data_IF_532070167306
#
_entry.id   IF_532070167306
#
_cell.length_a   1.000
_cell.length_b   1.000
_cell.length_c   1.000
_cell.angle_alpha   90.00
_cell.angle_beta   90.00
_cell.angle_gamma   90.00
#
_symmetry.space_group_name_H-M   'P 1'
#
loop_
_entity.id
_entity.type
_entity.pdbx_description
1 polymer ?
#
# COMPACT_ATOMS: atom_id res chain seq x y z
N UNK A 1 -15.22 60.55 -37.16
CA UNK A 1 -14.50 60.55 -38.26
C UNK A 1 -12.97 61.49 -38.47
N UNK A 2 -11.96 60.57 -38.94
CA UNK A 2 -10.29 61.20 -39.01
C UNK A 2 -9.96 61.18 -37.34
N UNK A 3 -8.61 60.05 -38.45
CA UNK A 3 -7.54 60.07 -38.64
C UNK A 3 -6.69 61.05 -38.09
N UNK A 4 -4.98 61.21 -37.67
CA UNK A 4 -4.28 59.89 -38.05
C UNK A 4 -2.86 60.70 -37.20
N UNK A 5 -2.25 59.81 -37.15
CA UNK A 5 -0.44 59.74 -37.13
C UNK A 5 0.28 60.66 -36.41
N UNK A 6 1.36 60.42 -35.69
CA UNK A 6 2.45 60.27 -36.01
C UNK A 6 3.19 59.28 -34.87
N UNK A 7 4.12 58.43 -35.40
CA UNK A 7 5.14 57.47 -34.90
C UNK A 7 6.33 58.11 -34.86
N UNK A 8 7.01 57.94 -34.06
CA UNK A 8 8.38 58.03 -33.79
C UNK A 8 9.32 56.70 -32.87
N UNK A 9 9.93 55.87 -33.67
CA UNK A 9 10.39 54.53 -33.27
C UNK A 9 11.87 55.56 -32.56
N UNK A 10 11.92 54.69 -31.47
CA UNK A 10 13.24 54.16 -30.61
C UNK A 10 13.56 53.07 -30.33
N UNK A 11 13.98 52.29 -31.45
CA UNK A 11 14.54 50.90 -30.95
C UNK A 11 15.89 51.02 -30.50
N UNK A 12 15.80 50.64 -29.14
CA UNK A 12 17.01 50.67 -28.52
C UNK A 12 16.92 49.15 -28.37
N UNK A 13 18.00 48.05 -28.81
CA UNK A 13 18.60 47.15 -28.49
C UNK A 13 18.51 46.92 -27.46
N UNK A 14 18.21 45.10 -26.78
CA UNK A 14 18.27 44.48 -25.91
C UNK A 14 19.02 43.30 -26.68
N UNK A 15 20.32 43.49 -26.83
CA UNK A 15 21.10 42.41 -27.13
C UNK A 15 22.05 42.19 -26.17
N UNK A 16 22.35 42.60 -25.13
CA UNK A 16 23.42 42.56 -24.27
C UNK A 16 22.97 42.22 -23.06
N UNK A 17 21.80 41.23 -22.74
CA UNK A 17 21.35 41.03 -21.51
C UNK A 17 21.14 39.12 -21.38
N UNK A 18 21.27 38.81 -22.74
CA UNK A 18 21.58 37.38 -23.03
C UNK A 18 22.97 36.26 -22.88
N UNK A 19 23.56 37.37 -22.88
CA UNK A 19 25.41 37.18 -22.94
C UNK A 19 25.55 36.53 -21.28
N UNK A 20 25.05 37.47 -20.17
CA UNK A 20 25.60 36.98 -19.04
C UNK A 20 25.07 36.06 -18.60
N UNK A 21 23.56 35.48 -18.72
CA UNK A 21 22.72 34.00 -18.31
C UNK A 21 23.74 33.05 -18.98
N UNK A 22 24.15 33.56 -19.93
CA UNK A 22 25.14 32.18 -20.60
C UNK A 22 26.51 31.58 -20.08
N UNK A 23 26.86 32.69 -18.82
CA UNK A 23 27.77 32.42 -18.22
C UNK A 23 27.48 31.86 -16.93
N UNK A 24 26.60 32.03 -16.37
CA UNK A 24 26.32 31.50 -14.81
C UNK A 24 25.85 29.76 -15.34
N UNK A 25 25.47 29.18 -16.47
CA UNK A 25 24.75 27.87 -17.06
C UNK A 25 26.28 26.85 -17.31
N UNK A 26 27.40 26.98 -16.88
CA UNK A 26 28.48 26.64 -17.49
C UNK A 26 29.71 26.01 -16.46
N UNK A 27 29.58 25.73 -15.20
CA UNK A 27 29.66 25.02 -14.39
C UNK A 27 29.30 23.84 -13.91
N UNK A 28 29.54 22.99 -15.04
CA UNK A 28 29.75 21.52 -14.39
C UNK A 28 30.96 21.29 -13.84
N UNK A 29 30.47 21.40 -12.56
CA UNK A 29 31.61 20.89 -11.22
C UNK A 29 31.10 19.20 -11.43
N UNK A 30 31.98 18.65 -12.39
CA UNK A 30 31.57 17.42 -12.13
C UNK A 30 31.80 16.86 -10.50
N UNK A 31 30.58 16.52 -9.62
CA UNK A 31 30.12 16.42 -8.97
C UNK A 31 31.08 14.86 -8.51
N UNK A 32 32.07 15.28 -7.38
CA UNK A 32 33.27 14.22 -7.18
C UNK A 32 32.36 12.42 -7.39
N UNK A 33 32.83 11.69 -8.40
CA UNK A 33 32.26 10.46 -7.99
C UNK A 33 32.15 9.33 -6.54
N UNK A 34 33.16 9.88 -5.96
CA UNK A 34 33.76 9.48 -4.48
C UNK A 34 32.82 10.06 -3.22
N UNK A 35 32.48 11.22 -3.95
CA UNK A 35 31.26 12.14 -3.15
C UNK A 35 30.08 11.84 -3.13
N UNK A 36 29.67 11.62 -4.88
CA UNK A 36 28.28 10.80 -4.86
C UNK A 36 27.80 9.76 -4.30
N UNK A 37 29.29 8.58 -4.59
CA UNK A 37 29.08 7.09 -3.56
C UNK A 37 29.00 7.47 -2.24
N UNK A 38 29.82 8.55 -1.83
CA UNK A 38 29.72 8.60 -0.23
C UNK A 38 28.05 8.87 0.06
N UNK A 39 27.96 9.83 -0.53
CA UNK A 39 26.11 10.54 -0.24
C UNK A 39 25.14 8.97 -0.41
N UNK A 40 25.28 8.64 -1.55
CA UNK A 40 24.82 7.32 -1.63
C UNK A 40 24.54 5.94 -0.38
N UNK A 41 25.98 5.81 -0.33
CA UNK A 41 25.62 4.77 0.91
C UNK A 41 25.10 5.59 1.93
N UNK A 42 25.60 6.54 2.46
CA UNK A 42 24.88 7.19 3.31
C UNK A 42 23.16 7.60 3.36
N UNK A 43 22.74 7.40 2.41
CA UNK A 43 21.26 7.85 1.85
C UNK A 43 20.88 6.51 2.18
N UNK A 44 21.36 5.17 1.65
CA UNK A 44 21.44 3.33 1.76
C UNK A 44 21.24 3.23 3.24
N UNK A 45 22.38 3.71 3.90
CA UNK A 45 22.40 3.21 5.28
C UNK A 45 21.25 4.30 6.68
N UNK A 46 21.00 5.61 5.43
CA UNK A 46 19.49 6.74 6.52
C UNK A 46 18.15 5.72 5.48
N UNK A 47 18.08 4.43 5.02
CA UNK A 47 16.94 4.49 3.94
C UNK A 47 16.10 3.47 6.12
N UNK A 48 15.26 3.43 6.24
CA UNK A 48 14.60 2.77 6.83
C UNK A 48 14.82 1.41 6.88
N UNK A 49 14.70 0.42 8.29
CA UNK A 49 14.71 -0.72 7.80
C UNK A 49 13.40 -1.21 7.50
N UNK A 50 13.29 -2.52 6.70
CA UNK A 50 11.88 -3.45 6.21
C UNK A 50 10.99 -3.09 7.32
N UNK A 51 11.55 -3.51 8.71
CA UNK A 51 10.38 -3.59 9.42
C UNK A 51 9.89 -2.26 9.84
N UNK A 52 10.94 -0.73 10.00
CA UNK A 52 10.47 0.36 10.46
C UNK A 52 9.67 0.88 9.39
N UNK A 53 9.72 0.42 8.10
CA UNK A 53 8.56 0.78 7.21
C UNK A 53 7.70 0.29 7.49
N UNK A 54 7.12 -1.15 7.49
CA UNK A 54 6.03 -2.12 7.87
C UNK A 54 5.69 -1.59 8.64
N UNK A 55 6.30 -0.95 9.78
CA UNK A 55 5.26 -0.19 11.10
C UNK A 55 5.23 1.12 10.81
N UNK A 56 5.33 1.88 10.42
CA UNK A 56 5.23 2.89 10.00
C UNK A 56 3.80 2.87 8.76
N UNK A 57 3.47 1.68 7.72
CA UNK A 57 2.87 1.48 6.98
C UNK A 57 1.59 0.99 8.09
N UNK A 58 1.66 0.28 8.86
CA UNK A 58 0.69 -0.31 9.64
C UNK A 58 0.09 0.42 10.36
N UNK A 59 0.68 1.47 10.76
CA UNK A 59 0.25 2.58 11.47
C UNK A 59 -0.47 4.26 11.01
N UNK A 60 -0.13 3.88 9.53
CA UNK A 60 -0.88 5.29 8.70
C UNK A 60 -2.04 4.49 7.95
N UNK A 61 -1.84 3.42 7.59
CA UNK A 61 -2.95 2.41 7.23
C UNK A 61 -4.46 1.51 8.40
N UNK A 62 -3.59 1.17 9.21
CA UNK A 62 -4.60 0.41 10.00
C UNK A 62 -4.74 1.50 11.68
N UNK A 63 -5.61 2.48 11.60
CA UNK A 63 -6.01 3.57 12.28
C UNK A 63 -5.99 2.73 13.95
N UNK A 64 -6.40 1.80 14.59
CA UNK A 64 -6.57 1.27 15.40
C UNK A 64 -5.04 1.20 16.52
N UNK A 65 -4.88 2.23 17.07
CA UNK A 65 -3.71 2.75 17.47
C UNK A 65 -3.02 1.34 18.95
N UNK A 66 -2.89 0.14 18.28
CA UNK A 66 -2.67 -0.73 19.58
C UNK A 66 -1.54 -0.31 19.76
N UNK A 67 -0.87 -0.09 21.26
CA UNK A 67 0.61 -0.22 21.79
C UNK A 67 1.16 -1.38 21.78
N UNK A 68 0.10 -2.43 22.11
CA UNK A 68 0.87 -3.84 22.13
C UNK A 68 0.00 -4.41 21.38
N UNK A 69 0.48 -5.71 21.43
CA UNK A 69 -0.07 -6.64 20.52
C UNK A 69 -1.52 -7.73 21.62
N UNK A 70 -2.68 -7.79 20.63
CA UNK A 70 -3.54 -8.08 21.96
C UNK A 70 -4.20 -8.87 21.62
N UNK A 71 -4.31 -10.15 22.18
CA UNK A 71 -5.22 -11.48 22.10
C UNK A 71 -3.51 -12.78 22.92
N UNK A 72 -4.43 -14.21 23.25
CA UNK A 72 -3.05 -15.21 23.39
C UNK A 72 -2.70 -15.23 22.45
N UNK A 73 -0.82 -15.93 22.42
CA UNK A 73 -0.27 -16.18 21.69
C UNK A 73 -0.69 -17.15 20.70
N UNK A 74 -1.90 -16.88 19.60
CA UNK A 74 -1.62 -17.57 18.12
C UNK A 74 -0.64 -17.97 17.81
N UNK A 75 -0.11 -19.25 17.72
CA UNK A 75 1.52 -19.63 17.62
C UNK A 75 1.52 -18.88 15.60
N UNK A 76 2.84 -18.54 16.40
CA UNK A 76 3.30 -17.23 15.28
C UNK A 76 3.84 -17.82 14.13
N UNK A 77 4.08 -19.10 14.27
CA UNK A 77 4.32 -20.35 12.70
C UNK A 77 2.73 -21.01 12.82
N UNK A 78 1.24 -20.72 12.73
CA UNK A 78 0.44 -20.97 11.72
C UNK A 78 -0.77 -19.97 11.60
N UNK A 79 -1.18 -20.19 10.17
CA UNK A 79 -2.25 -18.96 9.76
C UNK A 79 -3.08 -19.90 9.88
N UNK A 80 -4.71 -18.78 10.51
CA UNK A 80 -5.64 -19.42 10.74
C UNK A 80 -6.37 -20.23 9.99
N UNK A 81 -7.23 -21.29 10.05
CA UNK A 81 -7.65 -22.15 8.90
C UNK A 81 -8.90 -21.52 8.60
N UNK A 82 -9.56 -20.96 9.45
CA UNK A 82 -10.53 -20.15 9.61
C UNK A 82 -10.67 -19.05 8.37
N UNK A 83 -9.68 -18.42 8.09
CA UNK A 83 -9.40 -17.40 6.84
C UNK A 83 -9.50 -18.07 5.88
N UNK A 84 -8.95 -19.43 5.42
CA UNK A 84 -8.53 -19.98 4.61
C UNK A 84 -9.74 -20.56 4.03
N UNK A 85 -10.40 -20.90 4.56
CA UNK A 85 -11.91 -21.61 4.26
C UNK A 85 -12.82 -20.78 3.99
N UNK A 86 -12.81 -19.42 4.82
CA UNK A 86 -13.92 -18.27 4.30
C UNK A 86 -13.12 -17.91 3.22
N UNK A 87 -12.31 -17.53 2.56
CA UNK A 87 -11.64 -17.57 1.64
C UNK A 87 -11.75 -18.16 0.29
N UNK A 88 -11.79 -19.15 0.75
CA UNK A 88 -11.86 -20.43 -0.30
C UNK A 88 -13.53 -20.62 -0.35
N UNK A 89 -14.46 -20.67 0.73
CA UNK A 89 -16.06 -20.48 0.64
C UNK A 89 -16.47 -19.06 -0.74
N UNK A 90 -16.17 -18.01 -0.38
CA UNK A 90 -16.45 -16.98 -1.44
C UNK A 90 -15.42 -16.86 -2.95
N UNK A 91 -14.81 -18.03 -3.46
CA UNK A 91 -14.45 -18.45 -4.65
C UNK A 91 -15.50 -19.24 -5.07
N UNK A 92 -16.39 -19.78 -4.63
CA UNK A 92 -17.53 -20.65 -5.19
C UNK A 92 -18.46 -19.12 -5.27
N UNK A 93 -18.76 -18.43 -4.79
CA UNK A 93 -19.49 -16.85 -5.06
C UNK A 93 -20.31 -16.88 -6.23
N UNK A 94 -21.43 -16.35 -6.79
CA UNK A 94 -21.74 -16.26 -8.43
C UNK A 94 -22.04 -18.18 -9.22
N UNK A 95 -21.11 -19.42 -8.15
CA UNK A 95 -21.19 -20.24 -9.32
C UNK A 95 -22.72 -21.49 -9.14
N UNK A 96 -22.05 -22.28 -9.75
CA UNK A 96 -23.26 -23.57 -9.18
C UNK A 96 -23.04 -23.96 -8.32
N UNK A 97 -22.12 -23.97 -7.92
CA UNK A 97 -21.25 -24.60 -6.27
C UNK A 97 -21.29 -23.90 -5.38
N UNK A 98 -22.09 -22.49 -5.36
CA UNK A 98 -22.61 -21.55 -4.35
C UNK A 98 -23.68 -22.21 -3.65
N UNK A 99 -23.36 -22.74 -2.21
CA UNK A 99 -24.44 -23.23 -1.17
C UNK A 99 -25.45 -21.86 -0.58
N UNK A 100 -26.97 -22.15 -1.06
CA UNK A 100 -27.42 -21.58 -0.33
C UNK A 100 -27.56 -21.13 1.00
N UNK A 101 -27.01 -22.12 1.59
CA UNK A 101 -26.40 -21.83 3.26
C UNK A 101 -25.31 -20.68 3.54
N UNK A 102 -24.63 -20.38 2.24
CA UNK A 102 -23.66 -19.66 2.42
C UNK A 102 -24.54 -18.06 2.06
N UNK A 103 -24.17 -17.81 3.46
CA UNK A 103 -24.71 -16.01 3.39
C UNK A 103 -23.30 -15.05 3.13
N UNK A 104 -23.30 -14.31 2.07
CA UNK A 104 -21.78 -13.48 1.95
C UNK A 104 -21.76 -12.62 2.44
N UNK A 105 -22.62 -11.77 3.12
CA UNK A 105 -22.32 -10.79 4.44
C UNK A 105 -21.87 -11.35 5.49
N UNK A 106 -22.23 -12.19 5.92
CA UNK A 106 -21.94 -13.18 7.42
C UNK A 106 -20.14 -13.54 6.91
N UNK A 107 -20.32 -14.16 5.75
CA UNK A 107 -18.58 -14.55 5.63
C UNK A 107 -17.74 -13.58 5.51
N UNK A 108 -18.39 -12.33 4.92
CA UNK A 108 -17.28 -10.84 4.72
C UNK A 108 -17.20 -10.30 6.23
N UNK A 109 -18.01 -10.16 6.42
CA UNK A 109 -18.00 -9.66 7.78
C UNK A 109 -17.51 -10.71 9.00
N UNK A 110 -17.25 -11.82 8.92
CA UNK A 110 -16.76 -12.93 9.79
C UNK A 110 -15.31 -13.05 9.13
N UNK A 111 -14.69 -12.64 8.04
CA UNK A 111 -13.73 -12.42 6.94
C UNK A 111 -12.77 -10.87 7.99
N UNK A 112 -13.77 -9.87 7.80
CA UNK A 112 -13.45 -8.52 9.16
C UNK A 112 -12.74 -9.33 10.28
N UNK A 113 -13.64 -9.87 11.36
CA UNK A 113 -13.16 -10.10 11.96
C UNK A 113 -11.74 -10.71 12.45
N UNK A 114 -11.92 -11.85 11.34
CA UNK A 114 -10.94 -12.36 11.66
C UNK A 114 -9.59 -11.92 11.64
N UNK A 115 -9.35 -11.15 10.28
CA UNK A 115 -8.22 -10.05 9.96
C UNK A 115 -8.17 -8.74 10.78
N UNK A 116 -9.08 -8.72 10.81
CA UNK A 116 -8.88 -7.54 12.62
C UNK A 116 -8.23 -7.90 13.66
N UNK A 117 -8.87 -9.15 14.10
CA UNK A 117 -7.82 -10.45 15.53
C UNK A 117 -6.25 -10.55 14.46
N UNK A 118 -6.01 -10.65 13.69
CA UNK A 118 -4.88 -10.89 13.14
C UNK A 118 -4.27 -9.63 12.86
N UNK A 119 -4.45 -8.40 12.53
CA UNK A 119 -3.50 -7.59 12.76
C UNK A 119 -3.80 -7.00 14.30
N UNK A 120 -4.77 -7.40 14.87
CA UNK A 120 -4.54 -6.66 16.22
C UNK A 120 -3.13 -8.13 17.38
N UNK A 121 -3.22 -8.95 16.81
CA UNK A 121 -2.28 -9.95 17.77
C UNK A 121 -1.25 -10.35 16.56
N UNK A 122 -1.27 -11.24 16.08
CA UNK A 122 -0.12 -12.20 15.96
C UNK A 122 0.58 -11.41 14.36
N UNK A 123 -0.11 -10.83 13.19
CA UNK A 123 0.21 -9.88 12.82
C UNK A 123 0.44 -8.75 13.07
N UNK A 124 0.96 -8.23 13.99
CA UNK A 124 1.36 -6.87 14.92
C UNK A 124 1.95 -6.39 14.27
N UNK A 125 2.90 -5.12 14.20
CA UNK A 125 4.03 -4.69 13.82
C UNK A 125 5.23 -5.18 15.06
N UNK A 126 5.16 -5.07 16.67
CA UNK A 126 5.67 -5.55 17.50
C UNK A 126 6.01 -7.43 17.32
N UNK A 127 5.23 -8.10 16.44
CA UNK A 127 5.16 -9.45 16.29
C UNK A 127 5.82 -10.14 14.85
N UNK A 128 5.66 -9.43 14.04
CA UNK A 128 5.77 -9.69 12.53
C UNK A 128 7.12 -10.24 12.36
N UNK A 129 7.80 -9.81 13.04
CA UNK A 129 9.61 -10.59 12.89
C UNK A 129 9.90 -12.16 13.05
N UNK A 130 9.07 -11.89 14.17
CA UNK A 130 9.28 -13.48 14.78
C UNK A 130 8.06 -14.52 14.33
N UNK A 131 7.28 -13.98 13.45
CA UNK A 131 6.32 -15.34 12.59
C UNK A 131 7.70 -15.53 11.14
N UNK A 132 6.78 -16.76 11.44
CA UNK A 132 7.61 -17.93 10.40
C UNK A 132 7.05 -16.83 8.30
N UNK A 133 8.10 -16.79 7.67
CA UNK A 133 8.06 -16.77 6.30
C UNK A 133 6.55 -17.29 5.67
N UNK A 134 6.32 -18.56 6.31
CA UNK A 134 5.18 -19.28 5.61
C UNK A 134 3.91 -18.63 5.76
N UNK A 135 3.88 -18.06 7.31
CA UNK A 135 3.07 -17.58 7.30
C UNK A 135 2.54 -16.52 7.35
N UNK A 136 3.86 -15.34 7.18
CA UNK A 136 3.72 -13.80 6.41
C UNK A 136 3.08 -14.27 4.74
N UNK A 137 3.69 -15.26 4.02
CA UNK A 137 3.51 -15.80 2.37
C UNK A 137 1.71 -15.86 2.45
N UNK A 138 1.30 -17.38 3.27
CA UNK A 138 -0.01 -17.41 3.66
C UNK A 138 -1.03 -16.00 4.06
N UNK A 139 -0.38 -14.74 4.90
CA UNK A 139 -1.23 -13.90 4.46
C UNK A 139 -1.56 -13.16 3.84
N UNK A 140 -0.18 -13.08 2.85
CA UNK A 140 -0.74 -12.34 1.27
C UNK A 140 -1.25 -13.15 0.24
N UNK A 141 -0.65 -14.35 0.54
CA UNK A 141 -1.52 -15.22 -0.14
C UNK A 141 -2.91 -14.73 -0.25
N UNK A 142 -3.53 -15.26 1.24
CA UNK A 142 -4.91 -15.51 1.20
C UNK A 142 -5.77 -13.85 1.35
N UNK A 143 -4.97 -12.91 1.21
CA UNK A 143 -5.73 -11.12 1.02
C UNK A 143 -5.79 -11.10 -0.40
N UNK A 144 -4.59 -11.46 -1.07
CA UNK A 144 -4.65 -11.08 -2.66
C UNK A 144 -5.25 -11.83 -2.80
N UNK A 145 -6.00 -12.85 -3.27
CA UNK A 145 -6.63 -14.03 -3.41
C UNK A 145 -8.30 -13.30 -2.96
N UNK A 146 -8.66 -12.64 -1.63
CA UNK A 146 -9.57 -11.74 -1.35
C UNK A 146 -9.67 -10.76 -2.56
N UNK A 147 -8.82 -9.95 -2.37
CA UNK A 147 -8.94 -8.91 -2.96
C UNK A 147 -9.27 -9.19 -4.38
N UNK A 148 -8.68 -10.18 -5.48
CA UNK A 148 -8.94 -10.68 -6.86
C UNK A 148 -10.08 -10.86 -6.92
N UNK A 149 -10.76 -11.71 -5.88
CA UNK A 149 -12.36 -12.66 -6.04
C UNK A 149 -12.94 -11.08 -5.65
N UNK A 150 -13.00 -10.12 -5.03
CA UNK A 150 -13.80 -9.11 -5.31
C UNK A 150 -14.36 -8.09 -6.02
N UNK A 151 -12.78 -8.20 -6.88
CA UNK A 151 -12.98 -7.21 -8.30
C UNK A 151 -13.81 -8.37 -9.51
N UNK A 152 -13.26 -9.95 -9.22
CA UNK A 152 -14.23 -10.61 -10.25
C UNK A 152 -15.35 -11.14 -10.00
N UNK A 153 -15.60 -10.72 -9.02
CA UNK A 153 -17.31 -10.43 -8.24
C UNK A 153 -18.19 -9.51 -8.39
N UNK A 154 -17.41 -8.51 -8.32
CA UNK A 154 -18.26 -6.96 -8.02
C UNK A 154 -19.40 -6.75 -8.19
N UNK A 155 -19.96 -7.06 -9.50
CA UNK A 155 -21.47 -6.90 -10.30
C UNK A 155 -22.55 -7.88 -8.75
N UNK A 156 -21.94 -9.11 -9.11
CA UNK A 156 -22.71 -9.94 -8.15
C UNK A 156 -22.76 -9.59 -6.58
N UNK A 157 -21.57 -9.19 -5.88
CA UNK A 157 -21.27 -8.94 -4.44
C UNK A 157 -22.33 -7.36 -4.65
N UNK A 158 -22.26 -6.15 -5.43
CA UNK A 158 -23.06 -5.36 -5.17
C UNK A 158 -24.30 -5.26 -5.51
N UNK A 159 -24.98 -6.11 -6.12
CA UNK A 159 -26.31 -6.92 -6.10
C UNK A 159 -27.08 -7.44 -4.78
N UNK A 160 -26.11 -7.87 -3.95
CA UNK A 160 -26.09 -8.36 -2.89
C UNK A 160 -26.20 -7.45 -1.53
N UNK A 161 -25.00 -6.63 -1.22
CA UNK A 161 -24.48 -6.00 -0.69
C UNK A 161 -24.86 -4.07 -0.57
N UNK A 162 -24.70 -4.23 -1.96
CA UNK A 162 -24.67 -2.86 -2.01
C UNK A 162 -24.00 -1.91 -3.01
N UNK A 163 -23.26 -1.20 -3.19
CA UNK A 163 -21.70 -0.64 -3.86
C UNK A 163 -20.50 0.21 -2.58
N UNK A 164 -21.43 0.69 -1.88
CA UNK A 164 -21.17 1.18 -0.66
C UNK A 164 -19.92 0.12 0.36
N UNK A 165 -20.67 -1.25 0.30
CA UNK A 165 -20.70 -1.71 1.37
C UNK A 165 -19.54 -2.73 1.14
N UNK A 166 -19.62 -2.95 -0.54
CA UNK A 166 -18.20 -3.78 -1.60
C UNK A 166 -17.33 -3.40 -1.71
N UNK A 167 -17.46 -1.44 -1.78
CA UNK A 167 -16.27 -0.93 -2.18
C UNK A 167 -15.02 -0.80 -0.44
N UNK A 168 -15.84 -0.66 0.65
CA UNK A 168 -15.56 -0.68 2.45
C UNK A 168 -14.84 -2.17 2.36
N UNK A 169 -15.47 -3.24 1.90
CA UNK A 169 -15.03 -4.30 2.12
C UNK A 169 -13.50 -4.64 1.50
N UNK A 170 -13.66 -4.18 0.18
CA UNK A 170 -12.97 -4.29 -0.46
C UNK A 170 -11.53 -3.41 -0.58
N UNK A 171 -11.69 -2.08 0.12
CA UNK A 171 -10.17 -1.24 0.73
C UNK A 171 -10.21 -1.93 1.77
N UNK A 172 -11.03 -2.27 2.75
CA UNK A 172 -10.12 -3.14 3.73
C UNK A 172 -9.10 -3.71 3.61
N UNK A 173 -10.02 -5.12 2.70
CA UNK A 173 -8.63 -6.33 2.08
C UNK A 173 -7.49 -5.88 1.68
N UNK A 174 -7.82 -4.55 0.35
CA UNK A 174 -6.49 -3.83 -0.21
C UNK A 174 -5.49 -3.48 0.92
N UNK A 175 -6.17 -2.71 1.99
CA UNK A 175 -4.71 -2.44 3.04
C UNK A 175 -4.38 -3.85 3.93
N UNK A 176 -5.21 -4.74 4.49
CA UNK A 176 -4.46 -5.80 4.88
C UNK A 176 -3.28 -6.43 3.59
N UNK A 177 -3.83 -6.45 2.33
CA UNK A 177 -2.98 -6.89 1.14
C UNK A 177 -1.41 -6.85 1.24
N UNK A 178 -1.71 -5.05 1.09
CA UNK A 178 -0.80 -4.44 1.15
C UNK A 178 0.26 -4.52 2.57
N UNK A 179 -0.16 -4.11 3.74
CA UNK A 179 0.47 -4.81 4.64
C UNK A 179 1.36 -6.19 4.95
N UNK A 180 0.69 -7.16 4.13
CA UNK A 180 1.00 -8.43 3.62
C UNK A 180 2.24 -8.15 2.93
N UNK A 181 2.49 -7.58 2.06
CA UNK A 181 3.33 -7.52 1.05
C UNK A 181 4.34 -6.88 1.61
N UNK A 182 4.63 -6.15 2.11
CA UNK A 182 4.96 -5.32 3.12
C UNK A 182 5.90 -6.19 4.13
N UNK A 183 5.52 -7.03 4.85
CA UNK A 183 5.91 -7.99 6.16
C UNK A 183 6.87 -8.95 4.99
N UNK A 184 6.56 -9.00 3.94
CA UNK A 184 7.46 -10.58 3.22
C UNK A 184 8.69 -9.70 3.04
N UNK A 185 8.75 -8.67 3.43
CA UNK A 185 10.55 -7.80 3.15
C UNK A 185 11.01 -7.92 4.51
N UNK A 186 9.92 -8.50 5.84
CA UNK A 186 10.69 -8.40 7.01
C UNK A 186 11.60 -9.24 7.38
N UNK A 187 13.08 -8.86 7.65
CA UNK A 187 13.74 -10.39 7.64
C UNK A 187 13.13 -11.67 9.08
N UNK A 188 12.92 -12.70 9.31
CA UNK A 188 13.02 -13.39 10.25
C UNK A 188 13.54 -13.08 11.29
N UNK A 189 13.78 -12.90 12.44
CA UNK A 189 14.59 -13.59 13.72
C UNK A 189 15.11 -15.32 14.04
#
# INVERSE_FOLDING_TARGET
MKTSLVRTFFVASPVSLTFLLALLGGAQATEDPAEVEERRQAAARASPSPLDKFRTDYRALYKIKLSNPVGEDLPLGMYPREVSHKVAKLSFFGTPSWESRWNVDNILQGLNLDYAQLLAGPFHPERVESQLQETRTKHLEQSSKLVQLMFEKWDDLEGVLGEEEVDKHLRFYQMVRNLAAHAELVPTM
#
